data_IF_039998633710
#
_entry.id   IF_039998633710
#
_cell.length_a   1.000
_cell.length_b   1.000
_cell.length_c   1.000
_cell.angle_alpha   90.00
_cell.angle_beta   90.00
_cell.angle_gamma   90.00
#
_symmetry.space_group_name_H-M   'P 1'
#
loop_
_entity.id
_entity.type
_entity.pdbx_description
1 polymer ?
#
# COMPACT_ATOMS: atom_id res chain seq x y z
N UNK A 1 27.87 -12.89 18.48
CA UNK A 1 26.75 -11.87 18.08
C UNK A 1 26.77 -11.18 16.99
N UNK A 2 26.15 -11.91 16.41
CA UNK A 2 24.85 -11.63 15.25
C UNK A 2 24.07 -11.55 15.38
N UNK A 3 23.33 -10.35 15.91
CA UNK A 3 21.66 -9.70 16.42
C UNK A 3 21.14 -10.12 14.60
N UNK A 4 20.06 -10.63 14.69
CA UNK A 4 19.13 -10.89 13.29
C UNK A 4 19.34 -9.31 12.77
N UNK A 5 20.15 -8.91 11.45
CA UNK A 5 19.95 -7.35 11.37
C UNK A 5 18.77 -7.30 10.42
N UNK A 6 17.34 -7.50 10.77
CA UNK A 6 16.56 -7.21 9.77
C UNK A 6 16.79 -5.81 9.35
N UNK A 7 16.01 -6.02 8.11
CA UNK A 7 15.89 -4.33 7.41
C UNK A 7 15.79 -2.99 8.15
N UNK A 8 15.75 -3.02 9.51
CA UNK A 8 15.67 -1.95 10.29
C UNK A 8 17.13 -1.54 10.88
N UNK A 9 17.90 -1.97 10.73
CA UNK A 9 19.37 -1.46 10.89
C UNK A 9 19.78 -0.84 9.67
N UNK A 10 19.62 -0.66 8.40
CA UNK A 10 20.07 0.22 7.41
C UNK A 10 19.63 1.53 7.48
N UNK A 11 18.14 2.03 8.14
CA UNK A 11 17.67 3.22 8.15
C UNK A 11 18.66 4.44 8.92
N UNK A 12 19.63 4.24 9.71
CA UNK A 12 20.33 4.95 10.52
C UNK A 12 21.39 5.48 9.58
N UNK A 13 21.68 5.20 8.29
CA UNK A 13 22.27 5.97 7.48
C UNK A 13 22.25 7.33 7.04
N UNK A 14 23.30 8.29 6.79
CA UNK A 14 23.15 9.15 6.94
C UNK A 14 22.03 10.08 5.26
N UNK A 15 22.25 9.07 4.16
CA UNK A 15 21.66 9.02 3.14
C UNK A 15 20.12 8.68 2.74
N UNK A 16 19.34 8.45 3.78
CA UNK A 16 18.42 7.55 3.59
C UNK A 16 17.32 8.96 3.80
N UNK A 17 16.21 8.92 2.59
CA UNK A 17 15.10 9.86 2.75
C UNK A 17 14.29 10.24 3.45
N UNK A 18 13.79 11.19 4.87
CA UNK A 18 13.36 11.12 5.91
C UNK A 18 12.46 10.04 5.75
N UNK A 19 11.46 10.23 5.16
CA UNK A 19 10.64 9.21 5.15
C UNK A 19 10.48 7.46 5.60
N UNK A 20 11.87 7.46 4.65
CA UNK A 20 12.43 6.20 4.95
C UNK A 20 12.78 5.25 6.43
N UNK A 21 13.42 6.75 7.00
CA UNK A 21 13.71 6.66 8.57
C UNK A 21 12.24 7.06 9.38
N UNK A 22 11.77 7.49 8.94
CA UNK A 22 10.75 7.85 9.76
C UNK A 22 9.62 6.07 9.71
N UNK A 23 9.21 5.79 8.43
CA UNK A 23 8.85 4.58 8.20
C UNK A 23 9.30 3.46 9.23
N UNK A 24 10.86 3.31 9.52
CA UNK A 24 11.62 2.37 9.69
C UNK A 24 11.73 2.11 11.47
N UNK A 25 11.29 4.14 11.32
CA UNK A 25 11.52 3.95 13.13
C UNK A 25 10.16 3.58 13.93
N UNK A 26 9.13 3.78 13.03
CA UNK A 26 7.70 2.93 13.44
C UNK A 26 7.62 1.79 13.58
N UNK A 27 8.11 1.06 12.15
CA UNK A 27 8.25 -0.33 12.77
C UNK A 27 9.21 -1.21 13.92
N UNK A 28 10.39 -0.10 14.27
CA UNK A 28 11.55 -0.13 15.25
C UNK A 28 10.22 -0.47 16.27
N UNK A 29 9.73 0.92 16.46
CA UNK A 29 9.19 0.86 17.86
C UNK A 29 8.27 -0.53 17.94
N UNK A 30 7.05 -0.80 17.09
CA UNK A 30 6.12 -1.58 17.11
C UNK A 30 7.19 -3.30 17.17
N UNK A 31 8.31 -2.89 16.70
CA UNK A 31 8.92 -4.25 17.25
C UNK A 31 10.03 -4.51 18.55
N UNK A 32 9.99 -3.22 19.31
CA UNK A 32 10.72 -2.87 20.29
C UNK A 32 10.71 -3.82 21.64
N UNK A 33 9.49 -4.48 22.01
CA UNK A 33 8.68 -5.66 22.57
C UNK A 33 8.93 -7.00 22.63
N UNK A 34 9.53 -6.76 20.70
CA UNK A 34 9.65 -8.30 20.36
C UNK A 34 11.02 -9.11 21.18
N UNK A 35 10.37 -10.25 21.36
CA UNK A 35 11.42 -11.24 22.15
C UNK A 35 12.33 -11.92 21.35
N UNK A 36 13.88 -11.94 22.09
CA UNK A 36 14.87 -12.08 21.20
C UNK A 36 14.92 -13.65 20.67
N UNK A 37 14.84 -13.84 19.92
CA UNK A 37 14.52 -15.21 19.09
C UNK A 37 16.17 -16.17 19.04
N UNK A 38 15.94 -17.32 19.84
CA UNK A 38 16.63 -18.20 20.31
C UNK A 38 17.61 -18.14 18.85
N UNK A 39 19.09 -18.39 19.12
CA UNK A 39 20.45 -18.29 18.04
C UNK A 39 19.90 -19.94 17.02
N UNK A 40 19.27 -20.89 17.94
CA UNK A 40 18.52 -21.88 17.26
C UNK A 40 17.48 -21.83 16.31
N UNK A 41 16.76 -20.88 16.67
CA UNK A 41 15.65 -20.78 15.97
C UNK A 41 15.63 -19.65 14.76
N UNK A 42 16.77 -18.87 14.44
CA UNK A 42 17.54 -18.31 13.40
C UNK A 42 17.39 -19.22 11.74
N UNK A 43 16.85 -18.21 10.81
CA UNK A 43 16.79 -18.90 9.44
C UNK A 43 17.45 -19.21 8.95
N UNK A 44 18.40 -20.91 8.23
CA UNK A 44 19.05 -20.78 7.54
C UNK A 44 19.74 -19.81 6.82
N UNK A 45 19.11 -18.85 5.93
CA UNK A 45 19.43 -17.67 5.48
C UNK A 45 19.76 -16.50 6.45
N UNK A 46 21.09 -15.72 5.60
CA UNK A 46 21.49 -14.78 6.03
C UNK A 46 21.03 -13.18 6.38
N UNK A 47 20.07 -13.19 5.76
CA UNK A 47 18.99 -11.80 5.36
C UNK A 47 17.63 -12.24 4.70
N UNK A 48 17.15 -11.31 5.14
CA UNK A 48 15.29 -11.38 4.75
C UNK A 48 15.10 -11.25 3.54
N UNK A 49 13.85 -11.60 2.90
CA UNK A 49 13.95 -10.67 1.40
C UNK A 49 13.49 -9.59 1.40
N UNK A 50 14.19 -9.50 -0.23
CA UNK A 50 13.50 -7.60 -0.12
C UNK A 50 11.72 -7.05 0.41
N UNK A 51 11.21 -7.46 0.17
CA UNK A 51 9.65 -7.19 0.31
C UNK A 51 9.63 -7.40 2.10
N UNK A 52 10.61 -7.57 2.69
CA UNK A 52 10.53 -7.58 4.33
C UNK A 52 11.44 -6.71 4.43
N UNK A 53 12.73 -6.56 3.89
CA UNK A 53 13.63 -5.71 4.51
C UNK A 53 14.17 -4.59 4.37
N UNK A 54 13.03 -3.81 2.48
CA UNK A 54 12.99 -2.98 1.72
C UNK A 54 11.64 -1.92 1.88
N UNK A 55 10.77 -3.14 3.07
CA UNK A 55 9.33 -2.78 3.46
C UNK A 55 9.73 -0.85 3.22
N UNK A 56 9.93 -0.36 4.45
CA UNK A 56 10.40 0.96 4.51
C UNK A 56 10.65 2.05 3.40
N UNK A 57 11.90 1.58 2.57
CA UNK A 57 11.83 1.86 1.53
C UNK A 57 11.13 2.80 0.27
N UNK A 58 10.33 1.15 0.39
CA UNK A 58 9.12 1.25 -0.58
C UNK A 58 7.58 2.16 -0.29
N UNK A 59 7.57 2.02 1.18
CA UNK A 59 6.38 2.91 1.71
C UNK A 59 6.86 4.07 1.72
N UNK A 60 8.21 4.26 2.11
CA UNK A 60 8.89 5.67 2.09
C UNK A 60 8.42 6.52 0.92
N UNK A 61 9.02 6.32 -0.47
CA UNK A 61 8.39 6.45 -1.86
C UNK A 61 7.37 6.95 -1.71
N UNK A 62 6.21 6.26 -1.61
CA UNK A 62 4.72 7.13 -1.66
C UNK A 62 4.60 8.08 -0.23
N UNK A 63 4.91 7.93 0.59
CA UNK A 63 5.39 9.03 1.46
C UNK A 63 5.69 10.29 1.55
N UNK A 64 7.17 9.85 1.06
CA UNK A 64 7.81 11.32 0.56
C UNK A 64 6.78 11.56 -1.13
N UNK A 65 6.67 11.11 -1.82
CA UNK A 65 5.38 11.91 -2.75
C UNK A 65 4.31 12.12 -2.29
N UNK A 66 3.32 12.12 -1.46
CA UNK A 66 2.85 12.50 -1.07
C UNK A 66 2.63 14.27 0.06
N UNK A 67 3.79 14.31 -0.19
CA UNK A 67 4.54 15.67 0.50
C UNK A 67 4.54 16.92 -0.49
N UNK A 68 4.63 16.36 -1.63
CA UNK A 68 4.71 17.21 -2.86
C UNK A 68 3.42 17.28 -3.35
N UNK A 69 3.23 16.17 -3.78
CA UNK A 69 1.28 15.89 -4.33
C UNK A 69 0.31 17.00 -3.81
N UNK A 70 0.02 16.66 -2.12
CA UNK A 70 -0.97 17.28 -1.80
C UNK A 70 -1.00 18.85 -1.60
N UNK A 71 0.13 19.53 -1.64
CA UNK A 71 0.22 21.00 -1.89
C UNK A 71 -0.02 21.59 -3.29
N UNK A 72 0.04 20.41 -4.67
CA UNK A 72 -0.05 20.76 -5.94
C UNK A 72 -1.34 20.43 -6.08
N UNK A 73 -2.37 19.83 -5.34
CA UNK A 73 -3.65 19.24 -5.74
C UNK A 73 -4.06 20.53 -5.31
N UNK A 74 -3.76 20.90 -3.68
CA UNK A 74 -4.41 21.80 -2.95
C UNK A 74 -4.98 23.02 -3.46
N UNK A 75 -3.29 23.44 -4.39
CA UNK A 75 -2.91 24.76 -5.18
C UNK A 75 -3.87 24.41 -6.65
N UNK A 76 -4.28 23.72 -7.02
CA UNK A 76 -4.72 23.60 -8.37
C UNK A 76 -6.52 23.74 -8.58
N UNK A 77 -6.70 22.95 -6.92
CA UNK A 77 -7.86 23.18 -6.72
C UNK A 77 -8.63 24.61 -6.33
N UNK A 78 -7.78 25.64 -5.59
CA UNK A 78 -7.97 26.71 -5.16
C UNK A 78 -7.47 27.97 -6.45
N UNK A 79 -7.01 27.21 -7.15
CA UNK A 79 -6.41 28.42 -8.62
C UNK A 79 -7.67 28.57 -9.51
N UNK A 80 -7.54 30.06 -10.02
CA UNK A 80 -8.56 30.55 -11.34
C UNK A 80 -7.55 29.64 -12.83
N UNK A 81 -8.74 28.58 -12.97
CA UNK A 81 -8.35 27.67 -13.87
C UNK A 81 -9.09 27.98 -15.05
N UNK A 82 -9.34 28.73 -15.84
CA UNK A 82 -10.28 28.88 -17.40
C UNK A 82 -9.48 29.68 -18.21
N UNK A 83 -10.33 29.90 -19.24
CA UNK A 83 -9.89 30.84 -20.67
C UNK A 83 -11.10 31.45 -21.56
N UNK A 84 -11.44 32.34 -21.43
CA UNK A 84 -10.78 33.99 -20.96
C UNK A 84 -10.49 33.79 -19.41
N UNK A 85 -9.66 34.98 -18.83
CA UNK A 85 -9.95 35.28 -17.03
C UNK A 85 -10.31 36.61 -17.43
N UNK A 86 -11.51 37.42 -16.85
CA UNK A 86 -11.24 38.12 -16.75
C UNK A 86 -10.32 38.87 -15.36
N UNK A 87 -9.72 40.05 -16.18
CA UNK A 87 -9.05 40.97 -14.38
C UNK A 87 -9.86 41.93 -13.86
N UNK A 88 -10.45 42.11 -12.93
CA UNK A 88 -11.22 43.23 -12.48
C UNK A 88 -10.27 44.44 -12.46
N UNK A 89 -9.24 44.49 -11.59
CA UNK A 89 -8.29 45.91 -11.69
C UNK A 89 -7.87 46.60 -12.68
N UNK A 90 -7.69 45.53 -13.91
CA UNK A 90 -7.35 45.88 -15.17
C UNK A 90 -8.71 46.39 -16.02
N UNK A 91 -9.38 45.56 -16.00
CA UNK A 91 -10.71 45.20 -16.86
C UNK A 91 -10.17 44.94 -18.26
N UNK A 92 -9.37 44.15 -18.35
CA UNK A 92 -8.71 43.47 -19.26
C UNK A 92 -9.50 41.80 -18.94
N UNK A 93 -9.47 41.49 -20.24
CA UNK A 93 -9.50 39.57 -20.75
C UNK A 93 -8.39 39.75 -21.02
N UNK A 94 -7.60 38.37 -20.52
CA UNK A 94 -6.53 37.59 -20.65
C UNK A 94 -6.59 36.55 -21.39
N UNK A 95 -5.67 36.38 -22.20
CA UNK A 95 -5.82 34.58 -22.83
C UNK A 95 -4.61 34.35 -22.09
N UNK A 96 -4.34 33.02 -21.39
CA UNK A 96 -3.80 32.20 -20.85
C UNK A 96 -4.01 30.66 -20.83
N UNK A 97 -3.00 29.88 -20.33
CA UNK A 97 -3.03 28.18 -20.27
C UNK A 97 -3.03 28.05 -18.53
N UNK A 98 -4.22 28.07 -17.89
CA UNK A 98 -3.79 27.86 -16.09
C UNK A 98 -4.66 26.61 -16.48
N UNK A 99 -5.35 26.46 -16.79
CA UNK A 99 -6.25 25.32 -17.12
C UNK A 99 -5.66 23.82 -17.38
N UNK A 100 -4.13 24.16 -17.79
CA UNK A 100 -3.47 22.84 -18.30
C UNK A 100 -2.93 21.68 -17.67
N UNK A 101 -3.05 22.04 -16.15
CA UNK A 101 -3.28 20.82 -15.66
C UNK A 101 -1.99 20.44 -15.76
N UNK A 102 -1.08 20.31 -16.16
CA UNK A 102 0.17 19.55 -15.91
C UNK A 102 0.82 19.22 -14.74
N UNK A 103 1.05 20.14 -13.66
CA UNK A 103 1.35 19.30 -12.65
C UNK A 103 0.53 18.08 -11.64
N UNK A 104 -1.14 18.12 -11.83
CA UNK A 104 -1.59 17.26 -11.56
C UNK A 104 -1.02 16.20 -12.49
N UNK A 105 -1.44 16.03 -14.02
CA UNK A 105 -0.64 14.85 -14.87
C UNK A 105 0.14 14.22 -13.96
N UNK A 106 1.34 15.02 -14.09
CA UNK A 106 2.57 14.57 -13.02
C UNK A 106 2.44 13.97 -11.61
N UNK A 107 1.88 14.82 -11.12
CA UNK A 107 1.34 14.20 -9.65
C UNK A 107 0.23 13.15 -9.77
N UNK A 108 -0.27 12.94 -10.46
CA UNK A 108 -1.46 11.42 -10.29
C UNK A 108 0.08 10.59 -10.93
N UNK A 109 0.67 10.89 -12.46
CA UNK A 109 1.37 9.79 -12.65
C UNK A 109 2.26 8.75 -11.66
N UNK A 110 2.62 10.21 -11.09
CA UNK A 110 3.98 9.50 -9.55
C UNK A 110 2.96 8.72 -8.68
N UNK A 111 2.28 8.99 -8.26
CA UNK A 111 0.98 8.42 -7.13
C UNK A 111 0.74 7.22 -7.42
N UNK A 112 0.61 7.21 -8.86
CA UNK A 112 -0.01 5.62 -9.78
C UNK A 112 1.59 4.63 -9.60
N UNK A 113 2.51 5.54 -9.52
CA UNK A 113 3.88 4.25 -9.83
C UNK A 113 3.68 3.65 -7.98
N UNK A 114 3.78 4.68 -7.18
CA UNK A 114 4.30 4.64 -6.11
C UNK A 114 3.07 3.91 -5.46
N UNK A 115 1.72 3.81 -5.90
CA UNK A 115 0.47 2.94 -4.79
C UNK A 115 0.68 1.56 -5.97
N UNK A 116 1.01 1.20 -7.22
CA UNK A 116 1.35 -0.01 -7.57
C UNK A 116 3.08 -0.86 -6.78
N UNK A 117 3.55 0.08 -6.64
CA UNK A 117 4.77 -0.29 -5.67
C UNK A 117 4.31 -1.04 -4.37
N UNK A 118 3.37 -0.36 -3.66
CA UNK A 118 2.65 -0.90 -2.66
C UNK A 118 1.97 -2.41 -2.52
N UNK A 119 1.40 -2.25 -3.82
CA UNK A 119 0.09 -3.48 -3.99
C UNK A 119 1.70 -4.54 -4.29
N UNK A 120 2.06 -4.24 -5.15
CA UNK A 120 3.43 -5.54 -5.21
C UNK A 120 4.38 -5.82 -3.95
N UNK A 121 4.16 -5.43 -3.19
CA UNK A 121 5.03 -5.57 -2.11
C UNK A 121 3.88 -6.27 -0.89
N UNK A 122 2.92 -5.88 -0.79
CA UNK A 122 1.45 -6.66 -0.30
C UNK A 122 1.23 -7.98 -0.70
N UNK A 123 1.06 -7.89 -2.42
CA UNK A 123 1.61 -9.30 -2.55
C UNK A 123 2.46 -10.21 -2.49
N UNK A 124 3.90 -9.57 -2.49
CA UNK A 124 4.79 -10.06 -2.30
C UNK A 124 5.06 -10.80 -0.60
N UNK A 125 4.48 -9.87 0.44
CA UNK A 125 4.59 -10.66 1.59
C UNK A 125 3.57 -11.48 1.75
N UNK A 126 2.34 -11.44 1.40
CA UNK A 126 1.34 -12.17 1.44
C UNK A 126 1.76 -13.54 0.57
N UNK A 127 2.10 -13.91 0.10
CA UNK A 127 3.12 -15.25 -0.79
C UNK A 127 3.84 -15.61 0.21
N UNK A 128 5.15 -14.69 0.66
CA UNK A 128 5.84 -15.25 1.78
C UNK A 128 5.04 -16.18 3.48
N UNK A 129 4.07 -15.30 3.14
CA UNK A 129 2.87 -15.55 4.36
C UNK A 129 2.53 -16.90 4.39
N UNK A 130 2.20 -17.12 3.46
CA UNK A 130 1.17 -18.20 2.79
C UNK A 130 2.27 -19.44 2.76
N UNK A 131 3.16 -19.60 2.67
CA UNK A 131 4.33 -20.38 1.96
C UNK A 131 5.13 -20.48 3.52
N UNK A 132 4.85 -21.96 4.07
CA UNK A 132 5.33 -22.54 5.57
C UNK A 132 7.08 -22.66 5.11
N UNK A 133 7.19 -22.41 4.06
CA UNK A 133 9.05 -22.65 3.74
C UNK A 133 9.43 -21.07 3.98
N UNK A 134 8.62 -20.24 3.77
CA UNK A 134 9.10 -19.04 4.15
C UNK A 134 8.68 -18.06 5.21
N UNK A 135 7.53 -18.47 5.96
CA UNK A 135 6.59 -18.06 6.97
C UNK A 135 7.17 -19.00 8.56
N UNK A 136 8.20 -19.63 8.23
CA UNK A 136 8.44 -20.30 9.53
C UNK A 136 7.79 -21.55 10.25
N UNK A 137 7.19 -22.31 9.34
CA UNK A 137 6.64 -23.22 9.82
C UNK A 137 4.90 -22.85 10.29
N UNK A 138 4.08 -22.05 9.65
CA UNK A 138 2.72 -21.57 9.80
C UNK A 138 2.19 -22.25 8.52
N UNK A 139 0.81 -22.77 8.80
CA UNK A 139 0.08 -24.10 7.91
C UNK A 139 0.36 -23.19 6.55
N UNK A 140 -0.18 -23.77 5.51
CA UNK A 140 0.07 -23.58 3.78
C UNK A 140 -1.02 -23.16 3.89
N UNK A 141 -1.30 -21.96 3.47
CA UNK A 141 -2.13 -21.02 2.74
C UNK A 141 -2.64 -20.50 4.28
N UNK A 142 -2.24 -20.64 5.78
CA UNK A 142 -2.49 -20.06 6.36
C UNK A 142 -4.00 -20.54 7.08
N UNK A 143 -4.23 -21.80 6.61
CA UNK A 143 -5.11 -22.75 6.92
C UNK A 143 -5.06 -24.28 7.95
N UNK A 144 -6.01 -23.55 9.39
CA UNK A 144 -5.96 -25.11 10.10
C UNK A 144 -7.14 -25.52 10.42
N UNK A 145 -7.61 -26.34 9.68
CA UNK A 145 -9.00 -26.92 9.73
C UNK A 145 -8.75 -28.03 10.83
N UNK A 146 -9.97 -28.70 11.49
CA UNK A 146 -10.16 -29.89 12.42
C UNK A 146 -9.35 -30.93 11.49
N UNK A 147 -8.49 -31.92 11.92
CA UNK A 147 -7.35 -32.81 11.51
C UNK A 147 -8.67 -33.77 10.27
N UNK A 148 -10.22 -34.27 10.84
CA UNK A 148 -11.21 -34.51 10.16
C UNK A 148 -11.66 -34.12 8.69
N UNK A 149 -11.12 -32.39 8.28
CA UNK A 149 -11.70 -31.86 7.77
C UNK A 149 -10.80 -31.43 7.05
N UNK A 150 -9.38 -31.90 6.95
CA UNK A 150 -7.92 -31.73 6.57
C UNK A 150 -8.07 -31.99 5.29
N UNK A 151 -8.14 -31.05 3.84
CA UNK A 151 -8.12 -31.01 2.65
C UNK A 151 -9.67 -30.38 2.14
N UNK A 152 -10.18 -30.30 3.08
CA UNK A 152 -11.45 -29.45 2.79
C UNK A 152 -11.46 -28.15 2.56
N UNK A 153 -10.33 -27.40 3.14
CA UNK A 153 -10.77 -25.99 3.25
C UNK A 153 -8.83 -25.36 2.88
N UNK A 154 -8.63 -24.67 2.25
CA UNK A 154 -7.90 -23.94 1.58
C UNK A 154 -7.03 -22.56 2.33
N UNK A 155 -8.12 -22.35 3.04
CA UNK A 155 -7.60 -20.38 3.70
C UNK A 155 -7.33 -19.49 3.10
N UNK A 156 -6.36 -18.46 2.99
CA UNK A 156 -5.90 -17.44 2.32
C UNK A 156 -5.53 -17.89 0.55
N UNK A 157 -5.51 -19.12 0.05
CA UNK A 157 -5.36 -19.38 -1.10
C UNK A 157 -5.96 -18.26 -2.14
N UNK A 158 -7.40 -18.70 -1.86
CA UNK A 158 -8.32 -17.80 -3.34
C UNK A 158 -7.53 -16.49 -2.67
N UNK A 159 -7.57 -15.66 -1.68
CA UNK A 159 -7.34 -14.24 -1.33
C UNK A 159 -6.02 -14.06 -1.83
N UNK A 160 -4.92 -14.59 -1.44
CA UNK A 160 -3.79 -14.48 -2.37
C UNK A 160 -3.50 -14.69 -3.94
N UNK A 161 -4.44 -15.42 -4.50
CA UNK A 161 -4.55 -15.12 -5.83
C UNK A 161 -5.20 -13.82 -6.06
N UNK A 162 -6.24 -13.80 -5.63
CA UNK A 162 -7.25 -12.53 -5.67
C UNK A 162 -6.53 -10.90 -5.50
N UNK A 163 -5.52 -11.19 -4.57
CA UNK A 163 -4.00 -10.23 -4.04
C UNK A 163 -3.42 -10.01 -5.43
N UNK A 164 -2.44 -10.42 -6.07
CA UNK A 164 -1.84 -10.76 -7.33
C UNK A 164 -2.61 -10.22 -8.04
N UNK A 165 -3.77 -10.48 -8.60
CA UNK A 165 -5.06 -9.98 -9.86
C UNK A 165 -5.01 -8.57 -9.79
N UNK A 166 -5.25 -8.21 -8.63
CA UNK A 166 -5.48 -6.69 -7.97
C UNK A 166 -4.04 -6.20 -7.92
N UNK A 167 -3.35 -6.64 -7.76
CA UNK A 167 -1.80 -5.97 -8.04
C UNK A 167 -1.52 -6.21 -9.63
N UNK A 168 -1.47 -7.08 -10.54
CA UNK A 168 -1.56 -6.88 -11.61
C UNK A 168 -2.29 -6.06 -12.27
N UNK A 169 -3.40 -5.68 -12.17
CA UNK A 169 -4.37 -5.06 -12.58
C UNK A 169 -3.75 -3.19 -12.16
N UNK A 170 -3.41 -3.23 -11.32
CA UNK A 170 -2.52 -1.63 -10.76
C UNK A 170 -1.58 -1.53 -11.29
N UNK A 171 -0.32 -2.60 -11.49
CA UNK A 171 0.95 -2.66 -12.29
C UNK A 171 0.33 -2.17 -13.73
N UNK A 172 -0.39 -3.14 -14.44
CA UNK A 172 -1.06 -2.92 -15.93
C UNK A 172 -1.19 -0.92 -15.99
N UNK A 173 -2.33 -0.34 -14.92
CA UNK A 173 -2.81 1.05 -14.88
C UNK A 173 -2.12 2.24 -15.07
N UNK A 174 -0.38 1.58 -14.35
CA UNK A 174 0.38 2.90 -13.87
C UNK A 174 0.62 3.70 -14.72
N UNK A 175 0.83 2.80 -16.34
CA UNK A 175 1.24 3.63 -17.46
C UNK A 175 0.82 5.36 -17.13
N UNK A 176 2.19 5.75 -17.26
CA UNK A 176 2.03 7.40 -17.37
C UNK A 176 0.93 8.44 -18.44
N UNK A 177 -0.51 8.99 -18.15
CA UNK A 177 -1.01 9.01 -18.50
C UNK A 177 -0.44 10.74 -19.79
N UNK A 178 0.31 11.17 -18.93
CA UNK A 178 1.07 12.60 -19.57
C UNK A 178 1.84 12.01 -20.87
N UNK A 179 2.38 11.34 -20.93
CA UNK A 179 2.70 11.11 -22.16
C UNK A 179 2.18 10.55 -23.37
N UNK A 180 0.60 11.32 -23.19
CA UNK A 180 -0.29 10.63 -24.44
C UNK A 180 -0.79 11.25 -24.89
N UNK A 181 -0.35 12.73 -24.85
CA UNK A 181 -0.53 14.24 -25.10
C UNK A 181 -1.22 14.20 -26.61
N UNK A 182 -2.66 15.06 -27.23
CA UNK A 182 -3.24 14.68 -28.18
C UNK A 182 -3.86 16.31 -29.11
N UNK A 183 -3.47 16.49 -30.04
CA UNK A 183 -3.91 17.65 -30.55
C UNK A 183 -5.60 17.53 -30.69
N UNK A 184 -6.63 18.52 -30.11
CA UNK A 184 -7.55 18.78 -30.23
C UNK A 184 -8.27 20.29 -30.83
N UNK A 185 -9.73 20.35 -31.01
CA UNK A 185 -10.17 21.56 -31.77
C UNK A 185 -9.73 22.34 -32.47
N UNK A 186 -9.17 21.78 -33.89
CA UNK A 186 -8.60 21.82 -34.99
C UNK A 186 -7.20 22.89 -34.92
N UNK A 187 -6.36 22.02 -33.75
CA UNK A 187 -5.24 22.41 -33.74
C UNK A 187 -4.74 23.62 -32.52
N UNK A 188 -5.87 24.37 -32.02
CA UNK A 188 -5.78 25.10 -30.80
C UNK A 188 -5.49 24.26 -30.01
N UNK A 189 -6.01 23.47 -29.09
CA UNK A 189 -5.22 22.17 -27.98
C UNK A 189 -4.36 21.86 -28.60
N UNK A 190 -3.38 21.84 -29.31
CA UNK A 190 -2.45 20.84 -30.22
C UNK A 190 -1.38 19.90 -29.02
N UNK A 191 -1.29 20.34 -28.05
CA UNK A 191 -0.87 19.79 -26.17
C UNK A 191 -1.63 19.82 -25.54
N UNK A 192 -2.00 18.97 -24.71
CA UNK A 192 -2.89 18.50 -23.64
C UNK A 192 -1.87 17.86 -22.66
N UNK A 193 -2.25 17.90 -21.20
CA UNK A 193 -2.10 17.21 -20.32
C UNK A 193 -2.06 16.14 -20.15
N UNK A 194 -3.92 15.92 -20.39
CA UNK A 194 -4.21 14.41 -19.93
C UNK A 194 -4.53 14.12 -18.19
N UNK A 195 -4.73 15.56 -17.55
CA UNK A 195 -4.71 15.49 -15.87
C UNK A 195 -5.72 14.43 -15.24
N UNK A 196 -7.09 14.87 -16.23
CA UNK A 196 -8.07 13.99 -15.72
C UNK A 196 -7.96 12.43 -16.38
N UNK A 197 -7.66 11.98 -17.13
CA UNK A 197 -7.16 10.51 -17.24
C UNK A 197 -6.16 10.02 -16.57
N UNK A 198 -4.96 10.94 -15.55
CA UNK A 198 -3.99 10.11 -14.72
C UNK A 198 -4.67 10.39 -13.28
N UNK A 199 -5.84 11.30 -13.00
CA UNK A 199 -6.54 11.39 -12.22
C UNK A 199 -7.45 10.00 -11.84
N UNK A 200 -8.20 9.73 -12.65
CA UNK A 200 -9.09 8.90 -12.82
C UNK A 200 -7.93 7.48 -12.59
N UNK A 201 -7.04 7.09 -13.39
CA UNK A 201 -6.48 5.88 -13.31
C UNK A 201 -5.68 5.88 -11.92
N UNK A 202 -5.31 7.18 -11.14
CA UNK A 202 -5.02 7.24 -9.92
C UNK A 202 -5.98 6.31 -8.51
N UNK A 203 -7.24 6.95 -9.28
CA UNK A 203 -7.99 6.54 -8.11
C UNK A 203 -8.71 5.25 -8.49
N UNK A 204 -8.45 4.77 -8.95
CA UNK A 204 -8.59 3.11 -9.55
C UNK A 204 -7.48 2.49 -8.68
N UNK A 205 -6.40 2.78 -9.01
CA UNK A 205 -5.39 1.73 -8.47
C UNK A 205 -5.16 1.91 -7.03
N UNK A 206 -5.86 3.24 -6.43
CA UNK A 206 -6.22 3.40 -4.96
C UNK A 206 -7.16 2.52 -4.55
N UNK A 207 -8.11 2.49 -5.18
CA UNK A 207 -8.97 1.29 -4.62
C UNK A 207 -8.24 -0.29 -4.80
N UNK A 208 -7.36 -0.38 -5.69
CA UNK A 208 -7.30 -1.91 -5.90
C UNK A 208 -5.98 -2.29 -5.04
N UNK A 209 -5.36 -0.81 -4.50
CA UNK A 209 -4.40 -0.95 -3.41
C UNK A 209 -4.92 -1.16 -2.08
N UNK A 210 -6.20 -0.93 -1.60
CA UNK A 210 -7.02 -1.18 -0.57
C UNK A 210 -7.25 -1.88 -0.16
N UNK A 211 -7.83 -2.92 -1.51
CA UNK A 211 -8.50 -4.08 -1.27
C UNK A 211 -7.10 -5.47 -1.23
N UNK A 212 -5.68 -5.04 -2.16
CA UNK A 212 -4.55 -5.91 -2.01
C UNK A 212 -3.85 -5.75 -0.26
N UNK A 213 -4.34 -4.80 0.67
CA UNK A 213 -3.58 -4.11 1.92
C UNK A 213 -4.66 -5.15 2.91
N UNK A 214 -6.04 -4.43 2.14
CA UNK A 214 -6.71 -5.50 3.43
C UNK A 214 -6.58 -6.78 2.97
N UNK A 215 -6.66 -7.81 2.04
CA UNK A 215 -6.32 -9.09 2.20
C UNK A 215 -5.15 -9.24 2.98
N UNK A 216 -3.93 -8.41 2.66
CA UNK A 216 -3.02 -8.62 3.40
C UNK A 216 -3.09 -8.54 4.72
N UNK A 217 -3.87 -7.58 5.52
CA UNK A 217 -3.81 -7.36 6.87
C UNK A 217 -4.62 -8.51 7.13
N UNK A 218 -5.89 -9.26 6.87
CA UNK A 218 -6.38 -10.46 7.13
C UNK A 218 -5.26 -11.66 7.35
N UNK A 219 -4.37 -11.43 6.14
CA UNK A 219 -3.50 -12.87 6.29
C UNK A 219 -2.74 -12.39 7.41
N UNK A 220 -2.11 -11.47 7.68
CA UNK A 220 -1.43 -11.11 8.98
C UNK A 220 -1.73 -11.27 10.00
N UNK A 221 -3.37 -11.07 10.36
CA UNK A 221 -4.23 -11.37 11.47
C UNK A 221 -4.19 -12.56 11.92
N UNK A 222 -4.50 -13.15 10.69
CA UNK A 222 -4.95 -14.96 11.06
C UNK A 222 -3.49 -15.79 11.94
N UNK A 223 -2.08 -15.10 10.88
CA UNK A 223 -0.93 -15.74 10.79
C UNK A 223 -0.25 -15.01 12.42
N UNK A 224 -0.54 -13.74 13.27
CA UNK A 224 -0.59 -13.75 14.20
C UNK A 224 -1.27 -14.39 15.70
N UNK A 225 -2.48 -14.98 15.36
CA UNK A 225 -2.67 -16.01 16.03
C UNK A 225 -2.31 -17.50 15.74
N UNK A 226 -1.82 -17.39 15.15
CA UNK A 226 -1.11 -18.86 14.63
C UNK A 226 0.03 -19.20 15.55
N UNK A 227 0.69 -17.95 15.38
CA UNK A 227 1.82 -17.36 16.64
C UNK A 227 1.44 -17.60 18.15
N UNK A 228 -0.07 -17.17 18.31
CA UNK A 228 0.29 -16.41 19.51
C UNK A 228 0.60 -15.64 20.40
N UNK A 229 1.63 -14.77 19.49
CA UNK A 229 2.43 -13.76 20.31
C UNK A 229 2.22 -12.76 20.58
N UNK A 230 0.95 -11.97 19.91
CA UNK A 230 -0.04 -10.88 19.95
C UNK A 230 -0.21 -10.82 21.45
N UNK A 231 -0.21 -11.48 22.04
CA UNK A 231 -0.81 -11.17 23.63
C UNK A 231 0.51 -10.72 24.15
N UNK A 232 1.18 -10.72 24.06
CA UNK A 232 2.49 -10.26 24.68
C UNK A 232 3.00 -8.73 24.57
N UNK A 233 2.50 -8.54 23.15
CA UNK A 233 2.97 -7.14 22.15
C UNK A 233 1.27 -6.29 22.42
N UNK A 234 1.20 -5.15 23.37
CA UNK A 234 0.12 -4.42 23.70
C UNK A 234 0.03 -3.51 22.17
N UNK A 235 0.92 -3.16 21.44
CA UNK A 235 0.58 -2.54 20.12
C UNK A 235 0.04 -3.45 19.15
N UNK A 236 0.48 -4.59 18.78
CA UNK A 236 0.13 -5.68 17.59
C UNK A 236 -1.13 -5.89 18.33
N UNK A 237 -1.41 -6.38 19.50
CA UNK A 237 -2.91 -6.86 19.73
C UNK A 237 -3.49 -5.52 19.82
N UNK A 238 -3.44 -4.19 19.87
CA UNK A 238 -4.48 -3.17 19.50
C UNK A 238 -5.06 -2.99 17.89
N UNK A 239 -3.55 -3.42 17.57
CA UNK A 239 -3.79 -3.89 15.46
C UNK A 239 -4.96 -4.80 15.29
N UNK A 240 -4.49 -5.83 15.81
CA UNK A 240 -4.77 -6.93 15.64
C UNK A 240 -6.08 -7.17 16.16
N UNK A 241 -6.79 -6.15 17.35
CA UNK A 241 -8.34 -6.52 17.69
C UNK A 241 -9.03 -5.11 16.56
N UNK A 242 -8.41 -4.46 16.36
CA UNK A 242 -8.92 -3.87 15.08
C UNK A 242 -9.19 -4.21 13.54
N UNK A 243 -8.68 -5.00 13.20
CA UNK A 243 -8.13 -6.11 12.09
C UNK A 243 -9.91 -7.02 12.40
N UNK A 244 -9.77 -7.65 13.26
CA UNK A 244 -10.57 -9.02 13.83
C UNK A 244 -12.05 -8.10 14.27
N UNK A 245 -12.34 -6.39 14.29
CA UNK A 245 -13.71 -5.89 14.52
C UNK A 245 -14.22 -6.18 12.87
N UNK A 246 -13.40 -6.10 11.81
CA UNK A 246 -13.91 -6.12 10.47
C UNK A 246 -14.24 -8.22 10.20
N UNK A 247 -13.37 -8.78 10.40
CA UNK A 247 -13.32 -10.38 9.96
C UNK A 247 -13.02 -11.30 11.38
N UNK A 248 -13.68 -11.89 11.50
CA UNK A 248 -13.39 -12.70 12.14
C UNK A 248 -12.57 -13.86 11.76
N UNK A 249 -11.69 -14.84 12.85
CA UNK A 249 -10.53 -15.44 12.19
C UNK A 249 -11.28 -16.58 11.44
N UNK A 250 -10.22 -16.97 10.29
CA UNK A 250 -10.78 -17.81 9.19
C UNK A 250 -10.57 -19.12 9.78
N UNK A 251 -11.41 -19.84 10.31
CA UNK A 251 -11.13 -21.50 10.68
C UNK A 251 -11.67 -22.26 10.02
N UNK A 252 -12.76 -22.04 8.73
CA UNK A 252 -12.98 -23.15 7.64
C UNK A 252 -13.49 -21.98 6.60
N UNK A 253 -13.63 -22.42 5.52
CA UNK A 253 -13.12 -21.85 4.43
C UNK A 253 -14.68 -20.86 4.60
N UNK A 254 -15.22 -19.59 3.95
CA UNK A 254 -16.20 -19.22 4.18
C UNK A 254 -15.67 -17.88 2.85
N UNK A 255 -17.06 -17.24 2.36
CA UNK A 255 -16.66 -16.18 1.63
C UNK A 255 -16.13 -14.67 2.39
N UNK A 256 -15.34 -14.01 2.08
CA UNK A 256 -14.07 -13.05 2.29
C UNK A 256 -14.34 -11.74 1.60
N UNK A 257 -15.45 -11.70 0.55
CA UNK A 257 -15.71 -10.32 -0.32
C UNK A 257 -16.13 -9.21 0.78
N UNK A 258 -16.76 -9.87 1.67
CA UNK A 258 -17.84 -8.47 2.47
C UNK A 258 -16.65 -8.14 3.18
N UNK A 259 -14.95 -8.90 4.02
CA UNK A 259 -14.56 -8.70 5.02
C UNK A 259 -13.82 -7.98 4.36
N UNK A 260 -13.00 -8.11 2.80
CA UNK A 260 -12.21 -7.43 2.49
C UNK A 260 -12.78 -6.11 1.94
N UNK A 261 -13.86 -5.95 1.32
CA UNK A 261 -14.58 -4.60 1.01
C UNK A 261 -14.99 -3.92 2.45
N UNK A 262 -15.52 -4.06 3.40
CA UNK A 262 -15.30 -3.29 4.76
C UNK A 262 -14.01 -3.32 5.41
N UNK A 263 -12.83 -3.77 5.38
CA UNK A 263 -11.67 -3.51 5.45
C UNK A 263 -11.21 -2.46 4.52
N UNK A 264 -10.86 -2.30 3.30
CA UNK A 264 -10.87 -1.81 2.30
C UNK A 264 -11.19 -0.40 2.59
N UNK A 265 -12.93 -0.14 2.58
CA UNK A 265 -13.40 0.76 2.81
C UNK A 265 -12.90 1.72 4.24
N UNK A 266 -12.38 0.74 5.28
CA UNK A 266 -12.01 1.41 6.76
C UNK A 266 -10.65 2.49 6.54
N UNK A 267 -9.28 1.17 5.44
CA UNK A 267 -8.58 2.02 5.02
C UNK A 267 -8.79 3.15 4.38
N UNK A 268 -9.51 3.14 3.19
CA UNK A 268 -9.86 4.13 2.36
C UNK A 268 -10.43 5.50 3.16
N UNK A 269 -11.26 5.47 4.30
CA UNK A 269 -11.96 6.32 5.23
C UNK A 269 -11.04 6.65 6.48
N UNK A 270 -9.70 5.77 6.95
CA UNK A 270 -9.00 6.01 7.96
C UNK A 270 -8.83 5.36 8.93
N UNK A 271 -11.02 5.16 9.01
CA UNK A 271 -11.36 4.75 10.28
C UNK A 271 -10.63 3.90 10.98
N UNK A 272 -9.71 2.74 10.49
CA UNK A 272 -8.80 1.94 10.73
C UNK A 272 -7.47 2.06 11.72
N UNK A 273 -7.03 3.42 11.47
CA UNK A 273 -6.13 4.19 12.10
C UNK A 273 -6.33 5.05 13.14
N UNK A 274 -7.42 5.23 13.68
CA UNK A 274 -8.10 6.44 14.75
C UNK A 274 -8.12 5.47 15.86
N UNK A 275 -7.53 5.73 16.87
CA UNK A 275 -7.37 4.96 18.11
C UNK A 275 -8.00 5.81 19.41
#
# INVERSE_FOLDING_TARGET
MKKSQSALCVSDQPVALKQITEVAAGLRALLASAREVPESALPDHLQDPYSVRCAPHVLGVLADGLKWIAPWVETEANSVNDNPLTHLPSREILMGGNFYGGHITFAMDALKTALAGVCDLSDRQLALLVDPRFSRGLPLNLALPPEREAGLHHGFKGMQITASALTAAAQKQAMPAGVFSRSTESHNQDKVSLGTLAARDADEICRLAQHAVAIHLLAAAQACRYRGDAAARPELAAVLRRVEAFSPPLVKDRPMDVDIETLAEAIGSGTLGES
#
